data_IF_753498188848
#
_entry.id   IF_753498188848
#
_cell.length_a   1.000
_cell.length_b   1.000
_cell.length_c   1.000
_cell.angle_alpha   90.00
_cell.angle_beta   90.00
_cell.angle_gamma   90.00
#
_symmetry.space_group_name_H-M   'P 1'
#
loop_
_entity.id
_entity.type
_entity.pdbx_description
1 polymer ?
#
# COMPACT_ATOMS: atom_id res chain seq x y z
N UNK A 1 -2.28 2.64 -14.00
CA UNK A 1 -2.74 1.33 -13.86
C UNK A 1 -2.75 0.71 -12.55
N UNK A 2 -1.45 1.06 -11.67
CA UNK A 2 -1.10 0.47 -10.24
C UNK A 2 -1.71 1.35 -9.52
N UNK A 3 -1.32 2.74 -10.11
CA UNK A 3 -1.96 3.93 -8.90
C UNK A 3 -3.66 3.82 -8.80
N UNK A 4 -4.07 3.60 -9.76
CA UNK A 4 -5.77 3.32 -10.02
C UNK A 4 -6.00 2.71 -9.27
N UNK A 5 -5.74 0.90 -9.05
CA UNK A 5 -5.86 0.08 -8.36
C UNK A 5 -5.64 0.22 -6.40
N UNK A 6 -4.61 0.81 -6.96
CA UNK A 6 -4.29 1.36 -5.31
C UNK A 6 -5.55 2.18 -4.54
N UNK A 7 -6.08 3.13 -5.89
CA UNK A 7 -6.89 4.55 -5.07
C UNK A 7 -8.42 3.38 -5.24
N UNK A 8 -8.74 2.83 -6.03
CA UNK A 8 -9.88 1.85 -5.76
C UNK A 8 -10.34 1.46 -4.80
N UNK A 9 -8.94 0.18 -4.15
CA UNK A 9 -9.00 -0.53 -3.21
C UNK A 9 -9.18 0.56 -1.73
N UNK A 10 -8.48 1.54 -1.84
CA UNK A 10 -8.96 2.61 -0.70
C UNK A 10 -10.68 2.95 -0.63
N UNK A 11 -10.52 3.90 -2.27
CA UNK A 11 -11.94 4.49 -2.06
C UNK A 11 -13.07 3.99 -1.85
N UNK A 12 -13.37 2.50 -2.44
CA UNK A 12 -14.09 1.57 -2.38
C UNK A 12 -14.94 0.97 -1.02
N UNK A 13 -13.44 0.83 -0.07
CA UNK A 13 -13.62 0.34 1.12
C UNK A 13 -13.24 -1.24 0.98
N UNK A 14 -12.32 -1.98 0.48
CA UNK A 14 -12.18 -3.61 0.29
C UNK A 14 -11.50 -3.90 1.21
N UNK A 15 -11.03 -2.75 1.99
CA UNK A 15 -9.31 -3.12 2.80
C UNK A 15 -10.01 -3.24 3.86
N UNK A 16 -9.62 -3.97 5.35
CA UNK A 16 -9.87 -3.67 6.39
C UNK A 16 -9.12 -2.81 7.11
N UNK A 17 -9.38 -2.56 8.60
CA UNK A 17 -8.49 -1.40 9.17
C UNK A 17 -7.38 -1.62 9.62
N UNK A 18 -6.85 -2.55 9.75
CA UNK A 18 -5.21 -2.89 9.67
C UNK A 18 -4.84 -4.15 8.36
N UNK A 19 -5.23 -3.71 6.71
CA UNK A 19 -4.96 -4.37 5.77
C UNK A 19 -3.62 -4.61 5.46
N UNK A 20 -2.96 -5.56 5.12
CA UNK A 20 -1.68 -5.86 4.40
C UNK A 20 -2.00 -6.17 2.70
N UNK A 21 -1.55 -4.75 2.99
CA UNK A 21 -1.45 -5.11 0.98
C UNK A 21 -0.07 -5.49 0.35
N UNK A 22 0.08 -6.24 -0.30
CA UNK A 22 1.05 -6.85 -1.06
C UNK A 22 1.25 -6.27 -2.32
N UNK A 23 2.03 -5.85 -3.05
CA UNK A 23 2.02 -5.26 -4.40
C UNK A 23 3.77 -5.82 -4.49
N UNK A 24 3.64 -5.97 -6.21
CA UNK A 24 4.35 -6.52 -7.01
C UNK A 24 4.45 -5.27 -8.63
N UNK A 25 5.76 -4.28 -8.30
CA UNK A 25 6.24 -4.08 -9.66
C UNK A 25 7.12 -3.85 -10.34
N UNK A 26 7.62 -3.18 -11.30
CA UNK A 26 8.98 -2.91 -12.12
C UNK A 26 9.42 -1.75 -11.18
N UNK A 27 10.84 -1.87 -11.16
CA UNK A 27 11.45 -1.38 -10.26
C UNK A 27 11.27 -0.19 -10.61
N UNK A 28 11.81 0.50 -12.74
CA UNK A 28 12.01 1.54 -13.11
C UNK A 28 11.30 2.35 -12.80
N UNK A 29 9.86 1.95 -12.28
CA UNK A 29 8.69 2.98 -12.17
C UNK A 29 8.56 3.83 -10.38
N UNK A 30 9.84 3.07 -9.92
CA UNK A 30 9.66 3.72 -8.62
C UNK A 30 8.98 3.24 -7.44
N UNK A 31 8.98 4.04 -6.36
CA UNK A 31 7.89 3.90 -5.65
C UNK A 31 6.20 4.39 -5.91
N UNK A 32 5.49 3.23 -5.88
CA UNK A 32 3.91 3.82 -6.42
C UNK A 32 3.74 5.11 -5.16
N UNK A 33 2.57 5.82 -5.90
CA UNK A 33 1.89 6.54 -5.23
C UNK A 33 1.11 5.88 -4.31
N UNK A 34 0.98 5.91 -2.47
CA UNK A 34 -0.23 5.28 -1.98
C UNK A 34 -0.58 6.13 -0.96
N UNK A 35 -1.96 5.95 -0.64
CA UNK A 35 -2.69 6.52 -0.11
C UNK A 35 -2.04 6.71 1.63
N UNK A 36 -2.10 8.04 2.10
CA UNK A 36 -1.30 8.76 3.35
C UNK A 36 -1.72 7.56 4.66
N UNK A 37 -2.74 6.85 4.34
CA UNK A 37 -2.79 5.90 5.49
C UNK A 37 -2.19 4.50 5.18
N UNK A 38 -1.37 4.43 4.39
CA UNK A 38 -0.65 3.52 3.53
C UNK A 38 0.82 3.68 4.21
N UNK A 39 1.52 2.32 5.28
CA UNK A 39 2.49 2.56 5.79
C UNK A 39 3.49 1.52 4.75
N UNK A 40 4.59 1.81 4.51
CA UNK A 40 5.77 0.48 4.05
C UNK A 40 6.03 -0.25 5.18
N UNK A 41 5.13 -1.46 5.25
CA UNK A 41 6.05 -2.17 6.31
C UNK A 41 7.31 -2.93 5.66
N UNK A 42 7.15 -3.36 4.59
CA UNK A 42 8.81 -4.21 4.10
C UNK A 42 8.84 -4.25 2.34
N UNK A 43 9.92 -4.09 2.33
CA UNK A 43 10.39 -3.80 0.82
C UNK A 43 11.03 -4.93 0.43
N UNK A 44 11.25 -5.36 -0.70
CA UNK A 44 12.00 -6.43 -1.18
C UNK A 44 12.71 -6.44 -2.61
N UNK A 45 13.95 -6.04 -3.31
CA UNK A 45 14.02 -6.05 -4.67
C UNK A 45 14.67 -7.05 -5.14
N UNK A 46 14.28 -7.72 -6.17
CA UNK A 46 15.00 -8.89 -7.07
C UNK A 46 14.88 -8.53 -8.11
N UNK A 47 16.42 -8.73 -9.10
CA UNK A 47 16.38 -7.77 -10.31
C UNK A 47 15.69 -6.55 -10.65
N UNK A 48 14.83 -6.87 -11.60
CA UNK A 48 13.75 -5.93 -12.13
C UNK A 48 12.33 -5.15 -11.33
N UNK A 49 11.99 -6.22 -10.60
CA UNK A 49 11.09 -6.55 -10.20
C UNK A 49 10.83 -5.81 -7.99
N UNK A 50 9.96 -5.13 -7.69
CA UNK A 50 9.93 -4.94 -6.10
C UNK A 50 8.96 -5.09 -5.84
N UNK A 51 8.90 -5.94 -4.97
CA UNK A 51 7.80 -6.93 -3.98
C UNK A 51 7.56 -5.74 -2.78
N UNK A 52 6.81 -5.33 -2.70
CA UNK A 52 6.08 -4.14 -1.32
C UNK A 52 5.47 -4.76 -0.26
N UNK A 53 5.38 -4.68 0.91
CA UNK A 53 3.94 -4.90 1.69
C UNK A 53 3.71 -3.75 2.45
N UNK A 54 2.48 -3.09 2.47
CA UNK A 54 2.15 -2.27 2.88
C UNK A 54 1.29 -2.36 4.04
N UNK A 55 1.36 -1.67 4.53
CA UNK A 55 0.44 -1.78 6.10
C UNK A 55 -0.65 -0.38 5.72
N UNK A 56 -1.92 -1.00 5.83
CA UNK A 56 -2.84 0.27 5.77
C UNK A 56 -3.25 0.14 7.66
N UNK A 57 -3.67 1.85 7.63
CA UNK A 57 -4.26 2.33 9.18
C UNK A 57 -5.74 2.83 8.59
N UNK A 58 -6.37 2.63 9.93
CA UNK A 58 -7.93 3.31 9.16
C UNK A 58 -7.66 4.94 9.79
N UNK A 59 -8.35 5.52 8.22
CA UNK A 59 -8.62 7.17 8.84
C UNK A 59 -10.02 7.01 9.94
N UNK A 60 -9.49 6.97 11.01
CA UNK A 60 -10.00 6.82 11.77
C UNK A 60 -9.50 6.33 13.63
N UNK A 61 -8.50 5.72 13.66
CA UNK A 61 -8.30 5.48 14.90
C UNK A 61 -6.48 5.90 15.11
N UNK A 62 -7.04 7.41 15.23
CA UNK A 62 -6.27 7.92 16.70
C UNK A 62 -6.44 7.19 18.21
N UNK A 63 -5.32 6.33 18.33
CA UNK A 63 -5.44 6.06 19.88
C UNK A 63 -5.09 7.17 20.64
N UNK A 64 -6.82 6.97 21.00
CA UNK A 64 -6.76 8.13 22.60
C UNK A 64 -7.10 7.23 23.53
N UNK A 65 -5.97 7.02 24.47
CA UNK A 65 -5.94 6.60 26.01
C UNK A 65 -4.49 6.93 26.01
#
# INVERSE_FOLDING_TARGET
MLEETINLLEDNGWLADEALIYVESEVEKGLPTVPANWSLHREKVAGQVAYRLYQREAQGESDAD
#
